data_IF_331470806156
#
_entry.id   IF_331470806156
#
_cell.length_a   1.000
_cell.length_b   1.000
_cell.length_c   1.000
_cell.angle_alpha   90.00
_cell.angle_beta   90.00
_cell.angle_gamma   90.00
#
_symmetry.space_group_name_H-M   'P 1'
#
loop_
_entity.id
_entity.type
_entity.pdbx_description
1 polymer ?
#
# COMPACT_ATOMS: atom_id res chain seq x y z
N UNK A 1 -29.20 -32.72 55.05
CA UNK A 1 -29.29 -31.47 54.66
C UNK A 1 -28.46 -31.40 53.84
N UNK A 2 -28.31 -31.79 52.21
CA UNK A 2 -27.58 -31.46 51.29
C UNK A 2 -27.23 -30.27 50.84
N UNK A 3 -26.10 -29.43 51.51
CA UNK A 3 -25.67 -27.88 50.56
C UNK A 3 -25.16 -28.51 49.05
N UNK A 4 -25.82 -28.22 48.11
CA UNK A 4 -25.22 -28.29 46.52
C UNK A 4 -24.89 -26.61 46.50
N UNK A 5 -22.95 -26.41 46.11
CA UNK A 5 -22.09 -25.91 46.46
C UNK A 5 -22.46 -25.61 44.73
N UNK A 6 -23.53 -24.80 43.90
CA UNK A 6 -22.72 -24.24 42.18
C UNK A 6 -21.77 -23.58 42.14
N UNK A 7 -20.65 -24.32 41.35
CA UNK A 7 -19.92 -23.41 41.02
C UNK A 7 -20.04 -22.79 39.62
N UNK A 8 -20.42 -21.78 39.45
CA UNK A 8 -21.06 -20.77 38.51
C UNK A 8 -19.50 -20.22 38.12
N UNK A 9 -19.07 -21.08 36.58
CA UNK A 9 -17.64 -20.78 36.26
C UNK A 9 -17.81 -19.95 34.96
N UNK A 10 -17.64 -18.61 35.29
CA UNK A 10 -18.13 -17.77 34.40
C UNK A 10 -16.94 -18.01 33.23
N UNK A 11 -17.29 -18.43 32.52
CA UNK A 11 -16.03 -18.68 31.03
C UNK A 11 -16.19 -17.34 30.18
N UNK A 12 -14.91 -16.45 30.91
CA UNK A 12 -14.73 -15.07 29.88
C UNK A 12 -14.60 -15.50 28.97
N UNK A 13 -15.22 -15.40 27.83
CA UNK A 13 -14.79 -15.80 26.29
C UNK A 13 -13.54 -14.11 25.89
N UNK A 14 -12.53 -14.22 25.94
CA UNK A 14 -11.67 -13.45 25.43
C UNK A 14 -12.30 -13.29 23.93
N UNK A 15 -12.66 -12.19 23.86
CA UNK A 15 -12.96 -11.61 21.76
C UNK A 15 -11.40 -11.05 22.28
N UNK A 16 -10.90 -11.50 21.10
CA UNK A 16 -9.47 -11.09 20.14
C UNK A 16 -10.05 -10.37 19.19
N UNK A 17 -10.44 -8.76 19.82
CA UNK A 17 -10.62 -8.20 18.36
C UNK A 17 -9.43 -8.06 17.54
N UNK A 18 -9.47 -8.61 16.29
CA UNK A 18 -8.47 -8.93 14.99
C UNK A 18 -8.37 -6.85 14.31
N UNK A 19 -7.41 -6.24 15.51
CA UNK A 19 -7.51 -5.11 14.85
C UNK A 19 -6.38 -5.14 13.45
N UNK A 20 -6.70 -4.31 12.56
CA UNK A 20 -6.22 -4.08 11.65
C UNK A 20 -5.04 -3.67 11.48
N UNK A 21 -4.03 -3.91 11.80
CA UNK A 21 -2.56 -3.17 12.27
C UNK A 21 -2.05 -2.69 10.60
N UNK A 22 -2.60 -3.42 9.51
CA UNK A 22 -1.98 -2.94 8.48
C UNK A 22 -3.10 -1.59 7.97
N UNK A 23 -2.66 -0.43 7.68
CA UNK A 23 -3.76 0.38 6.77
C UNK A 23 -3.44 0.96 5.54
N UNK A 24 -4.57 0.87 4.92
CA UNK A 24 -4.18 1.66 3.34
C UNK A 24 -4.69 3.02 3.14
N UNK A 25 -4.41 3.80 2.98
CA UNK A 25 -4.55 5.69 2.80
C UNK A 25 -4.82 5.96 1.57
N UNK A 26 -5.64 6.25 0.59
CA UNK A 26 -5.84 7.01 -0.47
C UNK A 26 -5.58 6.21 -1.77
N UNK A 27 -6.24 5.00 -2.06
CA UNK A 27 -5.83 4.16 -3.00
C UNK A 27 -6.58 4.44 -3.82
N UNK A 28 -5.86 4.60 -5.10
CA UNK A 28 -6.02 5.21 -6.63
C UNK A 28 -5.51 4.25 -7.46
N UNK A 29 -6.31 3.72 -8.16
CA UNK A 29 -5.81 3.20 -9.74
C UNK A 29 -5.57 4.38 -10.75
N UNK A 30 -5.09 4.51 -11.78
CA UNK A 30 -4.65 5.98 -12.71
C UNK A 30 -5.74 5.19 -13.90
N UNK A 31 -6.39 6.22 -14.32
CA UNK A 31 -7.61 6.04 -15.68
C UNK A 31 -6.29 5.42 -16.42
N UNK A 32 -6.70 4.64 -17.75
CA UNK A 32 -5.78 3.79 -18.62
C UNK A 32 -6.76 4.68 -19.67
N UNK A 33 -5.59 5.33 -20.85
CA UNK A 33 -6.09 5.63 -22.19
C UNK A 33 -6.90 4.02 -22.87
N UNK A 34 -7.62 5.04 -24.07
CA UNK A 34 -8.47 3.35 -24.64
C UNK A 34 -7.14 2.39 -24.67
N UNK A 35 -7.22 1.26 -25.07
CA UNK A 35 -6.63 0.52 -25.41
C UNK A 35 -5.67 0.26 -24.58
N UNK A 36 -5.05 1.12 -23.58
CA UNK A 36 -3.85 0.68 -23.13
C UNK A 36 -3.98 -0.72 -22.42
N UNK A 37 -2.91 -1.44 -22.10
CA UNK A 37 -3.02 -2.87 -21.34
C UNK A 37 -2.58 -2.96 -20.25
N UNK A 38 -2.32 -1.67 -19.20
CA UNK A 38 -1.85 -1.56 -18.29
C UNK A 38 -1.71 -0.06 -17.67
N UNK A 39 -1.81 -0.03 -16.36
CA UNK A 39 -2.05 1.21 -15.50
C UNK A 39 -1.18 0.70 -14.15
N UNK A 40 -1.39 1.98 -13.53
CA UNK A 40 -0.68 2.08 -12.03
C UNK A 40 -1.69 2.04 -10.69
N UNK A 41 -1.45 1.08 -9.82
CA UNK A 41 -2.00 1.46 -8.22
C UNK A 41 -1.11 2.34 -7.66
N UNK A 42 -1.84 3.43 -7.18
CA UNK A 42 -0.90 4.26 -5.91
C UNK A 42 -2.10 4.45 -4.67
N UNK A 43 -1.04 3.97 -3.92
CA UNK A 43 -1.63 4.25 -1.86
C UNK A 43 -0.75 4.75 -0.81
N UNK A 44 -0.71 4.93 0.35
CA UNK A 44 -0.32 4.56 1.68
C UNK A 44 -0.48 3.41 1.88
N UNK A 45 0.76 2.75 2.69
CA UNK A 45 0.73 1.61 3.54
C UNK A 45 1.36 1.70 4.58
N UNK A 46 0.42 2.06 5.87
CA UNK A 46 0.68 2.12 7.02
C UNK A 46 0.67 1.08 7.90
N UNK A 47 2.13 0.16 8.58
CA UNK A 47 1.97 -0.74 9.54
C UNK A 47 1.93 -0.05 10.91
N UNK A 48 0.55 -0.11 11.50
CA UNK A 48 1.01 -0.05 12.87
C UNK A 48 1.14 -0.87 14.18
N UNK A 49 1.52 -2.17 13.61
CA UNK A 49 1.72 -3.54 14.40
C UNK A 49 2.99 -3.03 14.87
N UNK A 50 3.54 -3.99 15.73
CA UNK A 50 4.87 -3.95 16.34
C UNK A 50 6.31 -4.96 15.86
N UNK A 51 5.41 -5.88 14.81
CA UNK A 51 6.13 -6.27 13.90
C UNK A 51 6.43 -6.05 12.41
N UNK A 52 7.43 -6.06 12.09
CA UNK A 52 7.38 -6.30 10.15
C UNK A 52 6.44 -6.65 9.65
N UNK A 53 5.98 -6.07 8.45
CA UNK A 53 4.97 -7.15 7.67
C UNK A 53 5.42 -6.77 6.05
N UNK A 54 5.81 -7.89 5.56
CA UNK A 54 6.28 -8.18 4.21
C UNK A 54 4.64 -7.75 3.04
N UNK A 55 4.74 -7.06 2.35
CA UNK A 55 3.78 -7.12 1.14
C UNK A 55 4.49 -8.17 0.07
N UNK A 56 3.83 -9.38 -1.10
CA UNK A 56 4.41 -9.85 -1.74
C UNK A 56 3.85 -10.17 -2.48
N UNK A 57 2.74 -9.13 -2.79
CA UNK A 57 1.99 -9.28 -3.67
C UNK A 57 0.19 -8.38 -3.84
N UNK A 58 -0.21 -8.75 -5.23
CA UNK A 58 -1.65 -8.67 -5.19
C UNK A 58 -2.58 -8.81 -6.45
N UNK A 59 -3.79 -9.38 -5.41
CA UNK A 59 -4.45 -10.09 -6.91
C UNK A 59 -5.89 -8.85 -7.00
N UNK A 60 -6.53 -9.66 -8.70
CA UNK A 60 -8.10 -8.71 -8.54
C UNK A 60 -8.66 -9.39 -9.95
N UNK A 61 -9.95 -9.76 -9.90
CA UNK A 61 -10.91 -10.09 -10.71
C UNK A 61 -10.74 -8.93 -11.58
N UNK A 62 -10.22 -7.83 -11.53
CA UNK A 62 -10.61 -6.87 -12.46
C UNK A 62 -9.19 -7.17 -14.10
N UNK A 63 -8.10 -7.62 -13.51
CA UNK A 63 -6.84 -7.64 -13.52
C UNK A 63 -6.32 -9.28 -13.70
N UNK A 64 -6.09 -9.42 -15.08
CA UNK A 64 -5.11 -10.90 -15.01
C UNK A 64 -3.83 -11.22 -14.55
N UNK A 65 -3.07 -9.90 -14.08
CA UNK A 65 -1.72 -10.21 -13.73
C UNK A 65 -2.01 -8.62 -12.60
N UNK A 66 -1.54 -8.40 -11.09
CA UNK A 66 -0.78 -7.21 -10.48
C UNK A 66 0.66 -7.47 -10.16
N UNK A 67 1.54 -7.02 -10.14
CA UNK A 67 2.95 -6.73 -10.17
C UNK A 67 3.29 -5.46 -8.87
N UNK A 68 4.28 -5.66 -8.03
CA UNK A 68 5.05 -4.60 -7.33
C UNK A 68 6.05 -3.86 -8.14
N UNK A 69 6.17 -3.06 -8.88
CA UNK A 69 7.27 -2.06 -9.59
C UNK A 69 7.71 -1.05 -8.48
N UNK A 70 9.29 -0.64 -9.13
CA UNK A 70 9.86 0.88 -8.56
C UNK A 70 10.22 1.28 -9.53
N UNK A 71 10.11 2.09 -9.87
CA UNK A 71 10.93 3.20 -11.04
C UNK A 71 11.76 3.69 -10.32
N UNK A 72 12.90 3.59 -10.80
CA UNK A 72 14.47 4.11 -10.17
C UNK A 72 15.24 4.67 -11.23
N UNK A 73 15.66 6.09 -11.48
CA UNK A 73 16.33 6.47 -12.12
C UNK A 73 17.99 6.48 -12.17
N UNK A 74 18.37 5.87 -12.81
CA UNK A 74 20.05 5.50 -13.22
C UNK A 74 20.57 6.72 -14.46
N UNK A 75 21.05 7.41 -13.90
CA UNK A 75 21.62 8.37 -14.75
C UNK A 75 20.24 9.23 -15.41
N UNK A 76 20.34 9.45 -17.04
CA UNK A 76 18.97 10.04 -17.44
C UNK A 76 18.04 9.26 -17.75
N UNK A 77 17.91 7.62 -17.70
CA UNK A 77 16.71 6.82 -17.95
C UNK A 77 16.43 6.73 -16.85
N UNK A 78 15.18 6.13 -16.82
CA UNK A 78 14.21 5.71 -15.73
C UNK A 78 14.21 4.52 -16.11
N UNK A 79 14.66 3.13 -15.11
CA UNK A 79 14.39 2.28 -15.05
C UNK A 79 13.17 1.47 -14.46
N UNK A 80 12.31 0.37 -14.37
CA UNK A 80 11.06 0.15 -13.98
C UNK A 80 11.64 -1.54 -13.68
N UNK A 81 11.43 -1.66 -12.60
CA UNK A 81 12.10 -3.23 -12.29
C UNK A 81 11.24 -4.10 -11.18
N UNK A 82 11.00 -4.94 -11.32
CA UNK A 82 9.81 -5.75 -10.34
C UNK A 82 10.61 -6.08 -9.30
N UNK A 83 9.48 -5.88 -8.28
CA UNK A 83 9.95 -6.03 -6.66
C UNK A 83 8.95 -7.55 -6.82
N UNK A 84 9.50 -8.56 -5.80
CA UNK A 84 9.29 -9.74 -5.55
C UNK A 84 8.21 -9.79 -4.26
N UNK A 85 9.02 -8.23 -3.23
CA UNK A 85 7.95 -8.38 -1.85
C UNK A 85 8.32 -6.64 -1.52
N UNK A 86 7.95 -6.22 -0.96
CA UNK A 86 8.00 -4.80 0.19
C UNK A 86 7.84 -5.06 1.20
N UNK A 87 9.12 -5.06 2.27
CA UNK A 87 9.28 -4.55 3.72
C UNK A 87 8.66 -3.66 3.97
N UNK A 88 7.76 -3.72 5.37
CA UNK A 88 7.30 -2.23 5.50
C UNK A 88 7.74 -2.79 7.52
N UNK A 89 8.53 -1.46 7.53
CA UNK A 89 8.85 -2.12 9.30
C UNK A 89 8.11 -1.80 10.04
N UNK A 90 7.98 -2.35 11.56
CA UNK A 90 6.75 -1.98 12.51
C UNK A 90 6.85 -0.26 12.97
N UNK A 91 5.85 0.13 13.24
CA UNK A 91 5.23 1.47 13.08
C UNK A 91 5.93 2.65 11.87
N UNK A 92 6.19 2.04 10.90
CA UNK A 92 6.36 2.89 9.92
C UNK A 92 5.22 2.69 8.91
N UNK A 93 5.67 3.64 7.78
CA UNK A 93 4.66 3.64 6.61
C UNK A 93 5.25 3.42 5.03
N UNK A 94 5.27 3.25 3.88
CA UNK A 94 5.99 2.85 3.03
C UNK A 94 4.72 3.70 1.92
N UNK A 95 5.21 4.64 0.94
CA UNK A 95 4.30 5.13 -0.43
C UNK A 95 4.37 4.09 -1.67
N UNK A 96 3.32 4.20 -2.07
CA UNK A 96 3.26 3.34 -3.64
C UNK A 96 2.71 4.83 -4.13
N UNK A 97 4.03 5.38 -5.18
CA UNK A 97 3.99 6.97 -5.78
C UNK A 97 4.36 7.10 -7.15
N UNK A 98 3.87 7.47 -8.14
CA UNK A 98 4.82 8.38 -10.09
C UNK A 98 5.98 7.95 -8.98
N UNK A 99 6.64 7.35 -10.06
CA UNK A 99 8.05 7.54 -9.80
C UNK A 99 9.00 6.76 -8.99
N UNK A 100 8.29 6.25 -7.98
CA UNK A 100 8.48 5.17 -7.12
C UNK A 100 8.07 4.12 -6.85
N UNK A 101 7.35 3.44 -5.55
CA UNK A 101 6.83 2.11 -5.90
C UNK A 101 5.59 2.04 -6.19
N UNK A 102 5.02 1.21 -6.33
CA UNK A 102 3.57 1.15 -7.37
C UNK A 102 3.23 -0.24 -7.50
N UNK A 103 1.70 -0.61 -7.71
CA UNK A 103 1.04 -1.73 -8.17
C UNK A 103 0.75 -1.40 -9.66
N UNK A 104 1.71 -2.69 -10.50
CA UNK A 104 1.64 -2.25 -11.72
C UNK A 104 0.01 -3.09 -12.38
N UNK A 105 -0.69 -2.91 -12.82
CA UNK A 105 -1.90 -3.52 -12.84
C UNK A 105 -1.94 -3.90 -14.27
N UNK A 106 -1.86 -4.97 -15.28
CA UNK A 106 -2.26 -5.49 -16.49
C UNK A 106 -3.02 -6.27 -16.69
N UNK A 107 -3.71 -6.27 -18.28
CA UNK A 107 -4.33 -7.04 -18.90
C UNK A 107 -5.82 -6.88 -18.34
N UNK A 108 -6.66 -5.42 -18.06
CA UNK A 108 -8.01 -5.51 -17.70
C UNK A 108 -8.87 -6.52 -18.34
N UNK A 109 -9.79 -6.95 -17.72
CA UNK A 109 -10.80 -8.32 -18.23
C UNK A 109 -12.15 -7.23 -18.79
N UNK A 110 -12.58 -6.28 -18.49
CA UNK A 110 -13.17 -4.89 -18.86
C UNK A 110 -12.33 -3.70 -18.88
N UNK A 111 -12.79 -3.34 -19.93
CA UNK A 111 -12.59 -1.68 -20.21
C UNK A 111 -12.76 -0.86 -18.58
N UNK A 112 -11.93 -0.19 -17.56
CA UNK A 112 -11.77 0.62 -16.83
C UNK A 112 -12.59 1.98 -17.22
N UNK A 113 -13.20 2.67 -16.34
CA UNK A 113 -13.66 4.02 -16.55
C UNK A 113 -13.57 4.60 -15.39
N UNK A 114 -13.49 5.67 -15.38
CA UNK A 114 -13.37 6.81 -14.65
C UNK A 114 -14.41 6.69 -13.12
N UNK A 115 -13.92 7.08 -12.33
CA UNK A 115 -14.48 6.70 -10.67
C UNK A 115 -15.24 5.43 -10.17
N UNK A 116 -15.20 4.79 -11.18
CA UNK A 116 -15.30 3.56 -10.76
C UNK A 116 -14.01 2.69 -9.39
N UNK A 117 -14.77 2.32 -8.65
CA UNK A 117 -13.66 1.45 -7.48
C UNK A 117 -13.77 -0.13 -8.03
N UNK A 118 -12.66 -0.01 -7.37
CA UNK A 118 -11.92 -1.63 -7.85
C UNK A 118 -11.43 -2.23 -6.63
N UNK A 119 -12.14 -3.62 -6.51
CA UNK A 119 -11.44 -4.41 -5.14
C UNK A 119 -10.01 -4.83 -5.77
N UNK A 120 -9.02 -4.90 -4.99
CA UNK A 120 -7.82 -5.09 -4.96
C UNK A 120 -7.31 -6.25 -3.41
N UNK A 121 -6.82 -7.39 -3.94
CA UNK A 121 -6.59 -7.71 -2.47
C UNK A 121 -4.60 -8.05 -2.26
N UNK A 122 -4.59 -6.93 -1.14
CA UNK A 122 -2.91 -7.10 -0.95
C UNK A 122 -2.79 -8.51 -0.24
N UNK A 123 -1.24 -9.19 -0.75
CA UNK A 123 -1.05 -10.41 0.07
C UNK A 123 0.31 -10.32 0.77
N UNK A 124 0.25 -10.22 1.88
CA UNK A 124 1.17 -10.41 3.01
C UNK A 124 1.89 -11.88 3.29
N UNK A 125 3.14 -11.90 3.73
CA UNK A 125 3.75 -13.03 3.78
C UNK A 125 3.07 -13.88 4.98
N UNK A 126 2.91 -12.62 5.91
CA UNK A 126 2.07 -13.00 7.07
C UNK A 126 1.03 -14.24 7.07
N UNK A 127 0.40 -14.38 5.84
CA UNK A 127 -0.41 -14.80 5.43
C UNK A 127 -1.85 -13.74 5.66
N UNK A 128 -1.64 -12.54 6.03
CA UNK A 128 -2.47 -11.31 5.60
C UNK A 128 -3.13 -11.27 4.41
N UNK A 129 -4.18 -11.12 4.22
CA UNK A 129 -4.52 -10.62 2.95
C UNK A 129 -6.10 -9.87 3.51
N UNK A 130 -5.76 -8.48 2.47
CA UNK A 130 -6.29 -7.02 2.97
C UNK A 130 -6.74 -6.78 1.42
N UNK A 131 -8.37 -6.81 1.43
CA UNK A 131 -9.38 -6.45 0.42
C UNK A 131 -9.76 -4.58 1.04
N UNK A 132 -9.08 -3.88 -0.50
CA UNK A 132 -9.08 -2.81 -0.80
C UNK A 132 -10.12 -1.99 -2.02
N UNK A 133 -10.76 -1.26 -1.97
CA UNK A 133 -11.31 -0.56 -2.66
C UNK A 133 -10.78 0.44 -3.23
N UNK A 134 -10.22 0.88 -4.46
CA UNK A 134 -9.36 1.47 -5.28
C UNK A 134 -10.01 2.64 -6.40
N UNK A 135 -10.18 3.80 -6.08
CA UNK A 135 -11.06 4.81 -7.21
C UNK A 135 -10.26 4.55 -7.99
N UNK A 136 -10.49 4.87 -9.25
CA UNK A 136 -10.09 5.52 -10.89
C UNK A 136 -10.60 6.86 -10.76
N UNK A 137 -9.04 7.38 -11.00
CA UNK A 137 -8.92 9.01 -11.14
C UNK A 137 -7.79 9.14 -12.36
N UNK A 138 -8.44 10.51 -12.99
CA UNK A 138 -7.86 10.85 -14.04
C UNK A 138 -6.18 11.15 -13.63
N UNK A 139 -5.29 11.93 -14.09
CA UNK A 139 -3.68 11.84 -13.63
C UNK A 139 -3.76 13.27 -13.39
N UNK A 140 -4.62 13.97 -13.43
CA UNK A 140 -4.44 15.47 -13.48
C UNK A 140 -5.50 15.90 -12.68
N UNK A 141 -6.47 14.90 -12.30
CA UNK A 141 -6.97 14.96 -10.39
C UNK A 141 -6.13 14.31 -9.37
N UNK A 142 -5.13 13.44 -9.92
CA UNK A 142 -3.91 12.99 -8.83
C UNK A 142 -2.97 13.72 -8.18
N UNK A 143 -3.10 15.39 -9.27
CA UNK A 143 -2.55 16.30 -8.59
C UNK A 143 -3.03 16.62 -7.29
N UNK A 144 -2.06 15.97 -6.45
CA UNK A 144 -1.89 16.21 -5.02
C UNK A 144 -3.03 16.73 -4.16
N UNK A 145 -3.62 16.10 -3.30
CA UNK A 145 -4.18 16.11 -1.93
C UNK A 145 -2.68 16.29 -1.48
N UNK A 146 -2.39 17.13 -1.16
CA UNK A 146 -1.26 17.31 -0.35
C UNK A 146 -0.80 16.36 0.36
N UNK A 147 0.31 15.30 0.34
CA UNK A 147 0.79 15.08 0.98
C UNK A 147 1.79 15.56 1.98
N UNK A 148 1.38 16.14 2.93
CA UNK A 148 2.44 17.15 3.68
C UNK A 148 3.79 16.41 3.73
N UNK A 149 4.22 17.63 2.52
CA UNK A 149 5.62 17.55 2.74
C UNK A 149 6.00 19.07 3.83
N UNK A 150 6.02 18.21 4.83
CA UNK A 150 6.32 18.44 6.13
C UNK A 150 7.28 18.03 6.71
N UNK A 151 8.51 18.05 6.03
CA UNK A 151 10.12 17.60 6.89
C UNK A 151 11.05 17.46 6.11
N UNK A 152 11.39 18.26 5.08
CA UNK A 152 12.46 18.36 4.08
C UNK A 152 13.57 19.55 4.16
N UNK A 153 13.26 19.56 5.20
CA UNK A 153 14.41 21.27 5.59
C UNK A 153 15.34 21.16 7.16
N UNK A 154 16.46 19.82 6.35
CA UNK A 154 17.58 20.01 7.73
C UNK A 154 18.62 18.96 6.91
N UNK A 155 19.10 19.79 5.11
CA UNK A 155 20.22 19.16 4.44
C UNK A 155 20.93 20.64 3.29
N UNK A 156 21.11 21.43 4.31
CA UNK A 156 21.91 22.66 4.01
C UNK A 156 22.83 23.41 4.91
N UNK A 157 23.48 23.06 5.68
CA UNK A 157 24.74 23.62 5.93
C UNK A 157 26.44 22.59 6.05
N UNK A 158 26.86 22.21 5.20
CA UNK A 158 28.37 21.81 5.31
C UNK A 158 28.95 23.31 4.48
N UNK A 159 29.34 23.90 5.81
CA UNK A 159 30.73 24.97 5.77
C UNK A 159 31.71 24.66 4.68
N UNK A 160 31.58 25.35 3.60
CA UNK A 160 33.05 25.32 2.64
C UNK A 160 34.36 26.23 3.45
N UNK A 161 34.96 25.39 4.28
CA UNK A 161 36.06 25.84 5.00
C UNK A 161 37.18 26.19 4.00
N UNK A 162 37.64 27.41 4.20
CA UNK A 162 38.80 27.87 3.57
C UNK A 162 40.02 27.38 3.85
N UNK A 163 40.76 27.07 3.28
CA UNK A 163 42.13 26.50 3.06
C UNK A 163 42.76 28.06 2.68
N UNK A 164 43.51 28.44 2.84
CA UNK A 164 44.72 29.51 2.33
C UNK A 164 45.84 28.98 2.07
#
# INVERSE_FOLDING_TARGET
>A
MKKIFYIVTFLFTLNTAIANDVIVENPIIRLMPLNAKMTAGYFKLSNKSDNEETLIGAKSNSFKNIEIHESKKDGDVMQMLKRNSVSIKSKSDIKFMPMGLHLMLMNPIKQIEENQEISITLIFESGKNLDINFLVKKMDEMKMTKMDTENDSQCSDMDMGEMK
#
